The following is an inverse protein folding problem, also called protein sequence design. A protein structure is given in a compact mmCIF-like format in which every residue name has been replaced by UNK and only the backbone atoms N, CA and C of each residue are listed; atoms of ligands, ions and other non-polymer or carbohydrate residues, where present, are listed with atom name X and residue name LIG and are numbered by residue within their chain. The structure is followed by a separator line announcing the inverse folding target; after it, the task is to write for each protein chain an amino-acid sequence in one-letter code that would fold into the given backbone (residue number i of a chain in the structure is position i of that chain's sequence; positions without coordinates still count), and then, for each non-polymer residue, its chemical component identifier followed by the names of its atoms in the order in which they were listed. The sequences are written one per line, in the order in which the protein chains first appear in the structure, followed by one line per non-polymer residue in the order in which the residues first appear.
data_IF_002484062950
#
_entry.id   IF_002484062950
#
_cell.length_a   1.000
_cell.length_b   1.000
_cell.length_c   1.000
_cell.angle_alpha   90.00
_cell.angle_beta   90.00
_cell.angle_gamma   90.00
#
_symmetry.space_group_name_H-M   'P 1'
#
loop_
_entity.id
_entity.type
_entity.pdbx_description
1 polymer ?
#
# COMPACT_ATOMS: atom_id res chain seq x y z
N UNK A 1 -2.18 -18.18 3.21
CA UNK A 1 -2.00 -19.10 2.43
C UNK A 1 -1.88 -18.59 0.77
N UNK A 2 -1.22 -19.62 -0.53
CA UNK A 2 -0.85 -18.93 -1.78
C UNK A 2 -1.88 -18.78 -2.57
N UNK A 3 -2.05 -18.61 -3.66
CA UNK A 3 -3.01 -18.71 -4.52
C UNK A 3 -2.13 -18.43 -6.22
N UNK A 4 -3.00 -18.77 -7.05
CA UNK A 4 -1.92 -18.92 -8.19
C UNK A 4 -2.37 -17.30 -8.96
N UNK A 5 -1.47 -16.61 -9.23
CA UNK A 5 -1.74 -15.30 -9.98
C UNK A 5 -0.58 -15.32 -11.25
N UNK A 6 -0.87 -14.47 -12.21
CA UNK A 6 -0.43 -13.86 -13.45
C UNK A 6 0.20 -12.81 -12.69
N UNK A 7 1.43 -12.45 -13.01
CA UNK A 7 1.86 -11.37 -12.83
C UNK A 7 1.80 -10.53 -13.82
N UNK A 8 1.50 -9.08 -13.36
CA UNK A 8 0.96 -7.96 -14.28
C UNK A 8 1.87 -7.07 -15.39
N UNK A 9 3.54 -7.16 -14.86
CA UNK A 9 4.45 -6.90 -15.77
C UNK A 9 5.25 -7.73 -16.77
N UNK A 10 4.97 -8.79 -16.56
CA UNK A 10 5.66 -10.41 -17.81
C UNK A 10 4.81 -11.27 -18.03
N UNK A 11 3.41 -11.50 -17.24
CA UNK A 11 2.34 -12.03 -17.93
C UNK A 11 2.46 -13.61 -17.39
N UNK A 12 3.67 -14.28 -16.47
CA UNK A 12 4.32 -15.42 -15.90
C UNK A 12 3.55 -15.83 -14.68
N UNK A 13 3.04 -17.28 -14.58
CA UNK A 13 2.46 -17.87 -13.85
C UNK A 13 3.27 -17.73 -12.37
N UNK A 14 2.44 -17.60 -11.37
CA UNK A 14 3.20 -17.58 -9.84
C UNK A 14 2.41 -17.71 -8.99
N UNK A 15 3.36 -18.93 -7.99
CA UNK A 15 2.58 -19.34 -6.64
C UNK A 15 2.77 -18.23 -5.76
N UNK A 16 1.71 -17.18 -5.08
CA UNK A 16 2.38 -16.49 -4.57
C UNK A 16 1.08 -15.82 -3.05
N UNK A 17 1.23 -15.22 -1.75
CA UNK A 17 0.36 -14.81 -0.73
C UNK A 17 -1.01 -14.46 -1.37
N UNK A 18 -2.00 -15.09 -0.69
CA UNK A 18 -3.25 -14.76 -0.90
C UNK A 18 -3.39 -13.23 -0.15
N UNK A 19 -4.09 -11.92 -0.25
CA UNK A 19 -4.44 -11.19 0.33
C UNK A 19 -5.42 -11.15 0.94
N UNK A 20 -4.88 -11.43 2.65
CA UNK A 20 -7.01 -12.12 2.92
C UNK A 20 -7.88 -10.99 3.37
N UNK A 21 -9.17 -11.40 2.90
CA UNK A 21 -10.38 -10.73 2.80
C UNK A 21 -10.71 -10.76 4.26
N UNK A 22 -11.18 -9.61 4.67
CA UNK A 22 -12.00 -9.50 5.81
C UNK A 22 -13.15 -10.22 5.81
N UNK A 23 -14.27 -9.98 4.53
CA UNK A 23 -15.17 -11.42 4.64
C UNK A 23 -14.73 -12.27 4.36
N UNK A 24 -15.55 -13.24 5.33
CA UNK A 24 -15.59 -14.58 5.23
C UNK A 24 -16.66 -15.44 4.86
N UNK A 25 -17.13 -16.25 4.50
CA UNK A 25 -18.83 -16.91 4.82
C UNK A 25 -19.03 -16.71 5.81
N UNK A 26 -18.54 -16.62 7.27
CA UNK A 26 -18.86 -16.74 9.00
C UNK A 26 -19.29 -15.19 9.20
N UNK A 27 -18.53 -13.97 8.64
CA UNK A 27 -18.84 -12.70 9.47
C UNK A 27 -19.36 -11.45 8.25
N UNK A 28 -20.28 -12.01 7.97
CA UNK A 28 -21.53 -10.86 7.13
C UNK A 28 -22.15 -9.77 8.01
N UNK A 29 -21.97 -9.68 9.51
CA UNK A 29 -22.78 -9.18 10.34
C UNK A 29 -21.70 -8.07 10.89
N UNK A 30 -20.54 -7.73 10.43
CA UNK A 30 -20.09 -6.32 11.22
C UNK A 30 -19.85 -5.15 10.52
N UNK A 31 -20.16 -4.32 11.31
CA UNK A 31 -20.09 -2.89 10.57
C UNK A 31 -18.59 -2.60 10.92
N UNK A 32 -17.77 -2.74 9.14
CA UNK A 32 -16.37 -2.94 8.67
C UNK A 32 -16.22 -1.62 8.65
N UNK A 33 -15.75 -0.80 9.47
CA UNK A 33 -15.01 0.70 9.18
C UNK A 33 -13.38 0.54 8.35
N UNK A 34 -13.17 -0.38 7.98
CA UNK A 34 -11.86 -0.92 7.29
C UNK A 34 -10.96 -1.06 8.15
N UNK A 35 -11.21 -0.58 9.56
CA UNK A 35 -9.90 -0.92 10.21
C UNK A 35 -9.77 -2.45 10.62
N UNK A 36 -10.40 -3.20 10.91
CA UNK A 36 -10.55 -4.82 11.05
C UNK A 36 -9.69 -5.14 10.20
N UNK A 37 -9.77 -4.87 8.33
CA UNK A 37 -8.65 -5.70 7.50
C UNK A 37 -7.05 -5.64 8.21
N UNK A 38 -6.63 -4.49 8.74
CA UNK A 38 -5.62 -4.62 9.21
C UNK A 38 -5.20 -5.85 9.87
N UNK A 39 -5.93 -6.00 10.64
CA UNK A 39 -5.73 -6.93 11.50
C UNK A 39 -5.55 -8.38 10.92
N UNK A 40 -6.59 -8.67 9.53
CA UNK A 40 -6.21 -9.59 9.15
C UNK A 40 -4.67 -9.95 8.41
N UNK A 41 -4.05 -9.25 8.31
CA UNK A 41 -2.71 -8.74 7.83
C UNK A 41 -1.37 -9.13 8.89
N UNK A 42 -1.70 -9.46 10.13
CA UNK A 42 -1.33 -9.91 11.04
C UNK A 42 -0.61 -11.48 10.79
N UNK A 43 0.79 -11.82 10.94
CA UNK A 43 1.53 -13.00 10.06
C UNK A 43 1.23 -13.46 9.15
N UNK A 44 1.08 -12.06 7.82
CA UNK A 44 1.14 -12.42 6.66
C UNK A 44 2.22 -11.41 5.79
N UNK A 45 2.99 -11.47 5.03
CA UNK A 45 3.94 -10.72 4.31
C UNK A 45 3.37 -9.25 3.72
N UNK A 46 1.57 -9.03 4.09
CA UNK A 46 1.38 -8.15 3.33
C UNK A 46 1.72 -6.59 4.88
N UNK A 47 1.50 -5.63 4.16
CA UNK A 47 1.71 -4.46 4.90
C UNK A 47 0.98 -2.90 4.59
N UNK A 48 0.10 -2.57 5.43
CA UNK A 48 -0.57 -1.40 5.08
C UNK A 48 0.54 -0.39 4.50
N UNK A 49 0.28 0.45 3.48
CA UNK A 49 0.96 1.72 2.99
C UNK A 49 -0.03 2.91 3.26
N UNK A 50 0.38 3.72 4.20
CA UNK A 50 -0.85 4.55 4.38
C UNK A 50 -0.37 5.80 3.83
N UNK A 51 0.69 5.85 3.14
CA UNK A 51 1.36 7.15 2.77
C UNK A 51 2.07 7.15 1.53
N UNK A 52 2.66 8.09 0.17
CA UNK A 52 2.91 8.06 -1.04
C UNK A 52 3.63 8.78 -1.20
N UNK A 53 4.65 9.28 -2.06
CA UNK A 53 5.92 10.16 -2.02
C UNK A 53 6.71 10.59 -0.91
N UNK A 54 7.67 11.16 -1.25
CA UNK A 54 8.39 12.36 -0.37
C UNK A 54 8.30 12.77 0.90
N UNK A 55 7.14 13.45 0.34
CA UNK A 55 6.49 14.01 1.43
C UNK A 55 5.66 13.49 2.23
N UNK A 56 5.08 12.47 2.06
CA UNK A 56 4.21 11.30 2.43
C UNK A 56 3.38 11.91 2.68
N UNK A 57 2.06 11.99 1.18
CA UNK A 57 0.67 12.25 0.99
C UNK A 57 0.05 11.11 1.70
N UNK A 58 -1.24 11.44 1.94
CA UNK A 58 -1.87 10.04 1.90
C UNK A 58 -2.30 9.18 0.76
N UNK A 59 -2.16 7.61 0.83
CA UNK A 59 -2.58 6.81 -0.06
C UNK A 59 -3.83 6.34 0.00
N UNK A 60 -4.72 6.66 -1.21
CA UNK A 60 -6.33 6.47 -0.61
C UNK A 60 -7.25 6.73 0.31
N UNK A 61 -8.28 6.54 0.73
CA UNK A 61 -9.06 7.17 1.83
C UNK A 61 -8.81 5.72 2.84
N UNK A 62 -8.33 6.40 4.02
CA UNK A 62 -8.77 5.27 4.88
C UNK A 62 -9.74 5.13 5.51
N UNK A 63 -10.72 5.09 4.90
CA UNK A 63 -12.02 4.75 5.48
C UNK A 63 -12.80 4.08 4.21
N UNK A 64 -12.25 3.97 3.03
CA UNK A 64 -12.96 3.24 2.11
C UNK A 64 -12.21 2.31 0.60
N UNK A 65 -10.57 3.03 1.15
CA UNK A 65 -9.71 2.46 0.32
C UNK A 65 -8.30 2.22 1.15
N UNK A 66 -7.89 1.20 1.29
CA UNK A 66 -6.56 0.77 1.80
C UNK A 66 -5.90 0.20 0.78
N UNK A 67 -4.37 0.53 0.68
CA UNK A 67 -3.49 -0.22 0.19
C UNK A 67 -2.34 -0.67 0.96
N UNK A 68 -1.89 -2.14 0.19
CA UNK A 68 -1.09 -2.90 1.02
C UNK A 68 -0.09 -3.41 -0.39
N UNK A 69 1.64 -3.59 0.51
CA UNK A 69 2.25 -4.02 -0.30
C UNK A 69 2.81 -5.38 0.47
N UNK A 70 3.41 -6.50 -0.45
CA UNK A 70 4.34 -7.31 -0.23
C UNK A 70 5.40 -7.75 -0.72
N UNK A 71 6.58 -8.20 -0.14
CA UNK A 71 7.47 -9.07 -0.93
C UNK A 71 7.46 -10.95 -0.61
N UNK A 72 7.81 -11.73 -1.43
CA UNK A 72 7.83 -13.09 -1.75
C UNK A 72 8.88 -12.94 -2.57
N UNK A 73 9.25 -14.31 -2.25
CA UNK A 73 10.28 -15.31 -2.89
C UNK A 73 10.27 -16.30 -3.66
N UNK A 74 10.18 -17.01 -5.02
CA UNK A 74 10.20 -17.97 -5.58
C UNK A 74 11.31 -17.75 -5.92
N UNK A 75 11.57 -19.35 -6.98
CA UNK A 75 12.55 -20.26 -7.42
C UNK A 75 13.02 -19.46 -8.53
N UNK A 76 12.12 -18.01 -9.19
CA UNK A 76 12.67 -16.96 -10.30
C UNK A 76 12.88 -15.80 -9.97
N UNK A 77 12.82 -15.59 -8.02
CA UNK A 77 13.47 -14.65 -7.76
C UNK A 77 12.60 -13.51 -6.91
N UNK A 78 12.56 -12.36 -6.58
CA UNK A 78 11.46 -11.35 -6.14
C UNK A 78 10.28 -11.23 -6.74
N UNK A 79 9.24 -10.99 -5.64
CA UNK A 79 7.92 -10.86 -6.62
C UNK A 79 7.15 -9.72 -5.22
N UNK A 80 6.81 -8.53 -5.93
CA UNK A 80 6.27 -7.37 -5.48
C UNK A 80 4.96 -7.45 -5.56
N UNK A 81 4.21 -7.25 -4.62
CA UNK A 81 2.65 -7.82 -4.32
C UNK A 81 2.20 -6.30 -3.74
N UNK A 82 1.00 -5.91 -4.55
CA UNK A 82 0.13 -4.92 -4.37
C UNK A 82 -1.39 -5.55 -3.98
N UNK A 83 -1.58 -4.64 -3.29
CA UNK A 83 -2.81 -5.16 -2.49
C UNK A 83 -3.43 -3.58 -2.10
N UNK A 84 -5.00 -3.82 -2.49
CA UNK A 84 -6.23 -3.32 -2.43
C UNK A 84 -7.09 -4.08 -1.43
N UNK A 85 -7.62 -2.99 -0.46
CA UNK A 85 -9.22 -3.07 0.06
C UNK A 85 -10.13 -2.18 0.00
N UNK A 86 -11.10 -2.54 -0.48
CA UNK A 86 -12.19 -1.85 -0.45
C UNK A 86 -14.01 -1.73 -0.66
N UNK A 87 -14.24 -1.64 0.81
CA UNK A 87 -15.63 -1.98 1.29
C UNK A 87 -15.75 -3.40 1.25
N UNK A 88 -14.40 -3.96 1.95
CA UNK A 88 -14.93 -5.57 2.19
C UNK A 88 -14.31 -6.33 1.03
N UNK A 89 -14.14 -5.84 -0.05
CA UNK A 89 -13.37 -6.67 -1.10
C UNK A 89 -11.33 -6.25 -1.12
N UNK A 90 -11.25 -7.64 -1.42
CA UNK A 90 -9.27 -7.30 -1.58
C UNK A 90 -9.25 -7.84 -2.72
N UNK A 91 -8.10 -6.97 -3.84
CA UNK A 91 -7.44 -7.06 -4.65
C UNK A 91 -5.74 -7.17 -4.41
N UNK A 92 -5.27 -8.56 -5.61
CA UNK A 92 -4.18 -8.27 -5.59
C UNK A 92 -3.33 -8.81 -7.03
N UNK A 93 -2.24 -8.01 -6.88
CA UNK A 93 -1.25 -8.02 -8.63
C UNK A 93 0.26 -7.96 -7.51
N UNK A 94 0.45 -8.83 -8.81
CA UNK A 94 1.95 -9.58 -8.66
C UNK A 94 3.04 -8.64 -9.55
N UNK A 95 4.25 -8.66 -9.17
CA UNK A 95 5.33 -8.06 -10.41
C UNK A 95 6.43 -8.45 -9.63
N UNK A 96 7.39 -8.48 -11.71
CA UNK A 96 8.91 -8.83 -11.36
C UNK A 96 9.42 -7.86 -10.71
N UNK A 97 9.08 -6.61 -10.89
CA UNK A 97 9.81 -5.30 -10.91
C UNK A 97 9.06 -4.09 -9.96
N UNK A 98 9.90 -4.02 -9.09
CA UNK A 98 9.63 -3.13 -7.99
C UNK A 98 9.28 -1.92 -8.32
N UNK A 99 9.76 -1.44 -9.85
CA UNK A 99 9.00 -0.41 -10.37
C UNK A 99 8.03 -0.30 -10.81
N UNK A 100 7.60 -1.46 -11.64
CA UNK A 100 6.05 -1.58 -12.10
C UNK A 100 4.96 -1.41 -10.71
N UNK A 101 5.45 -2.61 -9.82
CA UNK A 101 4.82 -1.87 -8.19
C UNK A 101 4.54 -0.51 -8.01
N UNK A 102 5.44 0.35 -7.96
CA UNK A 102 5.76 1.92 -7.61
C UNK A 102 4.79 2.54 -8.56
N UNK A 103 4.81 1.83 -10.02
CA UNK A 103 3.89 2.84 -10.82
C UNK A 103 2.19 2.57 -10.75
N UNK A 104 2.20 1.52 -10.22
CA UNK A 104 0.62 0.82 -9.90
C UNK A 104 -0.01 1.55 -8.69
N UNK A 105 1.03 1.64 -7.68
CA UNK A 105 0.56 2.89 -6.16
C UNK A 105 0.59 4.18 -6.86
N UNK A 106 1.25 4.51 -7.38
CA UNK A 106 1.49 6.06 -7.91
C UNK A 106 0.14 6.17 -9.22
N UNK A 107 -0.60 5.18 -9.79
CA UNK A 107 -1.69 5.46 -10.02
C UNK A 107 -2.20 5.78 -9.12
N UNK A 108 -2.83 5.01 -8.88
CA UNK A 108 -3.52 4.67 -7.61
C UNK A 108 -3.68 5.97 -6.49
N UNK A 109 -2.66 6.52 -6.04
CA UNK A 109 -2.30 7.70 -5.29
C UNK A 109 -2.27 8.58 -6.23
N UNK A 110 -2.23 8.89 -7.33
CA UNK A 110 -2.77 10.02 -8.11
C UNK A 110 -4.63 10.07 -8.41
N UNK A 111 -4.63 8.88 -9.00
CA UNK A 111 -6.49 9.19 -8.34
C UNK A 111 -7.12 9.58 -7.48
N UNK A 112 -6.76 8.79 -6.69
CA UNK A 112 -7.63 9.83 -5.08
C UNK A 112 -6.88 11.22 -5.06
N UNK A 113 -5.81 11.53 -5.26
CA UNK A 113 -5.39 12.87 -5.15
C UNK A 113 -6.27 14.10 -5.95
N UNK A 114 -6.18 13.17 -7.10
CA UNK A 114 -6.95 14.35 -8.66
C UNK A 114 -8.90 14.55 -8.03
N UNK A 115 -9.23 13.63 -7.54
CA UNK A 115 -10.45 13.36 -7.74
C UNK A 115 -10.54 14.12 -6.20
N UNK A 116 -10.01 14.39 -5.39
CA UNK A 116 -10.32 15.39 -4.18
C UNK A 116 -10.56 14.46 -2.96
N UNK A 117 -10.25 13.12 -2.97
CA UNK A 117 -10.62 12.14 -1.69
C UNK A 117 -9.71 11.86 -0.92
N UNK A 118 -8.19 12.13 -1.68
CA UNK A 118 -7.08 12.16 -0.45
C UNK A 118 -6.65 13.91 -0.84
N UNK A 119 -5.66 13.81 0.58
CA UNK A 119 -4.81 14.94 -0.20
C UNK A 119 -3.51 14.90 -0.95
N UNK A 120 -3.14 15.57 -1.67
CA UNK A 120 -2.07 15.23 -2.71
C UNK A 120 -1.11 16.52 -2.85
N UNK A 121 0.27 16.42 -3.56
CA UNK A 121 0.62 17.85 -3.88
C UNK A 121 -0.32 18.86 -4.16
N UNK A 122 0.20 20.02 -4.19
CA UNK A 122 -0.50 21.41 -4.80
C UNK A 122 -0.72 21.38 -6.15
N UNK A 123 -0.13 20.91 -6.91
CA UNK A 123 -0.06 21.08 -8.34
C UNK A 123 -0.20 19.63 -8.96
N UNK A 124 -1.19 18.95 -9.40
CA UNK A 124 -1.44 17.67 -9.96
C UNK A 124 -1.51 18.17 -12.05
N UNK A 125 -0.18 16.93 -12.55
CA UNK A 125 -0.36 17.29 -13.59
C UNK A 125 -1.50 16.61 -14.19
N UNK A 126 -1.96 16.11 -15.63
CA UNK A 126 -3.03 15.93 -16.22
C UNK A 126 -3.15 14.21 -15.78
N UNK A 127 -1.83 13.61 -16.00
CA UNK A 127 -1.62 12.10 -15.69
C UNK A 127 -0.53 11.70 -14.78
N UNK A 128 -0.87 10.74 -14.06
CA UNK A 128 -0.15 10.35 -13.03
C UNK A 128 1.75 9.87 -13.82
N UNK A 129 1.54 9.59 -14.89
CA UNK A 129 2.82 9.28 -15.67
C UNK A 129 3.42 10.82 -15.79
N UNK A 130 3.10 12.16 -15.82
CA UNK A 130 3.58 13.19 -15.66
C UNK A 130 4.37 13.60 -13.97
N UNK A 131 3.61 12.97 -13.42
CA UNK A 131 4.20 13.70 -11.82
C UNK A 131 5.54 13.47 -11.72
N UNK A 132 6.40 14.74 -10.85
CA UNK A 132 7.79 14.53 -10.49
C UNK A 132 8.22 13.18 -9.78
N UNK A 133 9.26 13.09 -9.91
CA UNK A 133 9.71 11.33 -9.30
C UNK A 133 9.61 11.44 -7.79
N UNK A 134 9.49 12.44 -7.31
CA UNK A 134 9.16 12.59 -5.93
C UNK A 134 8.06 12.20 -5.32
N UNK A 135 7.45 11.84 -6.63
CA UNK A 135 5.79 11.68 -6.02
C UNK A 135 5.57 10.36 -6.12
N UNK A 136 6.60 9.82 -7.07
CA UNK A 136 6.42 8.46 -7.80
C UNK A 136 7.06 7.34 -6.84
N UNK A 137 7.73 7.52 -5.30
CA UNK A 137 8.63 6.98 -4.11
C UNK A 137 7.92 6.31 -3.54
N UNK A 138 7.66 5.13 -2.31
CA UNK A 138 7.87 4.98 -1.16
C UNK A 138 8.23 6.48 -0.25
N UNK A 139 7.10 6.62 0.53
CA UNK A 139 7.57 7.47 1.88
C UNK A 139 8.70 7.24 2.38
N UNK A 140 9.48 7.64 2.92
CA UNK A 140 10.34 7.16 3.53
C UNK A 140 10.26 8.00 5.17
N UNK A 141 9.80 7.71 6.17
CA UNK A 141 8.89 8.01 7.09
C UNK A 141 10.73 8.81 7.96
N UNK A 142 10.82 9.92 8.46
CA UNK A 142 11.88 10.43 8.81
C UNK A 142 12.55 9.46 10.13
N UNK A 143 14.07 9.25 10.29
CA UNK A 143 14.48 8.61 11.59
C UNK A 143 13.70 9.00 12.63
N UNK A 144 13.20 8.58 13.57
CA UNK A 144 12.61 8.85 15.09
C UNK A 144 13.79 9.65 15.35
N UNK A 145 13.21 11.14 15.82
CA UNK A 145 14.20 11.97 16.54
C UNK A 145 14.41 11.07 17.72
N UNK A 146 15.76 10.77 17.93
CA UNK A 146 16.36 10.32 19.30
C UNK A 146 16.01 11.20 20.60
N UNK A 147 15.32 10.95 21.20
CA UNK A 147 14.49 11.63 22.46
C UNK A 147 16.03 12.59 22.91
N UNK A 148 16.34 13.95 22.39
CA UNK A 148 17.93 14.35 22.81
C UNK A 148 17.33 14.87 24.10
N UNK A 149 18.14 14.17 25.65
CA UNK A 149 17.58 14.81 26.52
C UNK A 149 17.27 16.22 26.67
N UNK A 150 16.25 16.70 27.60
CA UNK A 150 16.49 18.01 27.70
C UNK A 150 17.93 18.63 27.82
N UNK A 151 17.83 19.87 27.54
CA UNK A 151 18.91 20.66 27.89
C UNK A 151 19.12 20.53 29.64
N UNK A 152 17.82 20.50 30.38
CA UNK A 152 17.95 21.01 31.39
C UNK A 152 17.52 19.79 32.50
N UNK A 153 17.85 18.13 31.62
CA UNK A 153 17.67 16.85 32.69
C UNK A 153 16.51 16.86 33.39
N UNK A 154 15.50 17.34 33.18
CA UNK A 154 13.77 17.37 33.76
C UNK A 154 13.37 15.47 32.84
N UNK A 155 12.87 14.91 33.72
CA UNK A 155 12.03 13.49 32.95
C UNK A 155 11.14 14.45 32.38
N UNK A 156 10.15 13.48 31.64
CA UNK A 156 8.98 14.12 30.83
C UNK A 156 7.71 13.95 32.03
#
# INVERSE_FOLDING_TARGET
MNADYITTDTGEAVDAPTLPSYWGPDNWQTEDDGYEWFRCLDGTPWTVVTRWGTEGHPLGNLYSMMVATAVHEDERGTLYGYGSYAQGRTYALWFRCEAALHAEITETAFFFWKDGQSQGPEKLPATAGELPAEYTVPYQAPAPVKDTPRADGAPF
#
